data_IF_556158447333
#
_entry.id   IF_556158447333
#
_cell.length_a   1.000
_cell.length_b   1.000
_cell.length_c   1.000
_cell.angle_alpha   90.00
_cell.angle_beta   90.00
_cell.angle_gamma   90.00
#
_symmetry.space_group_name_H-M   'P 1'
#
loop_
_entity.id
_entity.type
_entity.pdbx_description
1 polymer ?
#
# COMPACT_ATOMS: atom_id res chain seq x y z
N UNK A 1 0.07 14.37 16.74
CA UNK A 1 -1.00 15.48 15.94
C UNK A 1 -1.93 14.06 15.26
N UNK A 2 -3.26 14.13 15.34
CA UNK A 2 -3.93 13.26 14.87
C UNK A 2 -4.54 13.52 13.80
N UNK A 3 -4.65 12.85 12.50
CA UNK A 3 -5.41 12.98 11.16
C UNK A 3 -6.28 12.07 11.27
N UNK A 4 -7.76 12.93 11.14
CA UNK A 4 -8.69 11.95 10.88
C UNK A 4 -9.17 11.79 9.74
N UNK A 5 -9.29 10.66 8.38
CA UNK A 5 -10.61 11.14 7.47
C UNK A 5 -11.21 9.31 7.38
N UNK A 6 -12.57 9.99 6.81
CA UNK A 6 -13.36 9.08 6.68
C UNK A 6 -13.65 8.91 4.92
N UNK A 7 -13.99 7.32 4.80
CA UNK A 7 -13.72 7.01 3.27
C UNK A 7 -15.05 6.34 3.22
N UNK A 8 -16.08 6.47 2.27
CA UNK A 8 -16.75 5.35 1.54
C UNK A 8 -16.46 4.10 1.17
N UNK A 9 -16.26 3.27 1.33
CA UNK A 9 -15.19 2.44 0.99
C UNK A 9 -16.05 1.27 0.21
N UNK A 10 -17.43 1.01 0.84
CA UNK A 10 -18.80 0.49 -0.18
C UNK A 10 -19.52 1.38 -1.93
N UNK A 11 -18.70 1.94 -2.13
CA UNK A 11 -19.60 2.35 -3.48
C UNK A 11 -17.96 1.88 -4.34
N UNK A 12 -16.83 2.40 -4.25
CA UNK A 12 -15.99 1.99 -5.33
C UNK A 12 -15.44 0.28 -5.42
N UNK A 13 -16.07 -0.26 -4.08
CA UNK A 13 -15.82 -1.50 -3.96
C UNK A 13 -16.53 -2.39 -4.19
N UNK A 14 -17.79 -2.10 -4.39
CA UNK A 14 -19.39 -2.60 -4.58
C UNK A 14 -18.90 -3.00 -6.67
N UNK A 15 -18.79 -1.59 -7.20
CA UNK A 15 -18.90 -1.27 -8.69
C UNK A 15 -17.47 -2.55 -8.74
N UNK A 16 -16.16 -2.48 -8.53
CA UNK A 16 -15.10 -3.57 -8.89
C UNK A 16 -15.52 -4.67 -8.41
N UNK A 17 -16.32 -5.01 -7.38
CA UNK A 17 -16.89 -6.76 -7.09
C UNK A 17 -17.66 -6.94 -8.40
N UNK A 18 -18.58 -5.54 -8.67
CA UNK A 18 -19.85 -6.32 -9.46
C UNK A 18 -19.08 -6.92 -10.92
N UNK A 19 -18.26 -6.33 -11.41
CA UNK A 19 -17.24 -6.20 -12.27
C UNK A 19 -16.56 -7.42 -12.10
N UNK A 20 -15.75 -7.79 -11.42
CA UNK A 20 -15.32 -9.34 -10.98
C UNK A 20 -15.70 -10.12 -10.76
N UNK A 21 -17.25 -10.04 -10.02
CA UNK A 21 -18.20 -10.86 -10.29
C UNK A 21 -19.33 -11.49 -11.26
N UNK A 22 -18.67 -10.51 -12.35
CA UNK A 22 -19.39 -10.43 -13.36
C UNK A 22 -18.35 -11.14 -14.69
N UNK A 23 -17.56 -11.62 -14.30
CA UNK A 23 -15.97 -12.39 -15.22
C UNK A 23 -15.49 -13.27 -14.58
N UNK A 24 -15.63 -13.53 -13.22
CA UNK A 24 -15.16 -14.90 -12.41
C UNK A 24 -16.36 -15.54 -11.42
N UNK A 25 -16.13 -17.06 -12.25
CA UNK A 25 -17.20 -17.74 -11.04
C UNK A 25 -17.07 -17.84 -9.72
N UNK A 26 -18.04 -17.99 -8.84
CA UNK A 26 -17.88 -17.60 -7.43
C UNK A 26 -17.34 -19.03 -6.83
N UNK A 27 -17.58 -20.08 -7.67
CA UNK A 27 -16.07 -20.82 -6.92
C UNK A 27 -14.42 -20.77 -7.24
N UNK A 28 -13.97 -19.31 -7.40
CA UNK A 28 -12.84 -19.15 -7.57
C UNK A 28 -12.09 -18.06 -6.81
N UNK A 29 -12.99 -17.78 -6.22
CA UNK A 29 -12.84 -16.25 -5.14
C UNK A 29 -12.04 -16.41 -3.61
N UNK A 30 -11.39 -16.75 -3.59
CA UNK A 30 -11.07 -17.28 -2.01
C UNK A 30 -10.03 -15.84 -1.31
N UNK A 31 -11.15 -15.07 -0.61
CA UNK A 31 -10.84 -13.57 0.05
C UNK A 31 -9.78 -14.43 1.95
N UNK A 32 -8.67 -14.04 1.43
CA UNK A 32 -7.53 -14.30 2.02
C UNK A 32 -6.94 -13.06 2.67
N UNK A 33 -6.79 -13.44 4.10
CA UNK A 33 -6.12 -12.75 5.12
C UNK A 33 -5.32 -11.44 4.23
N UNK A 34 -5.46 -9.90 5.45
CA UNK A 34 -4.49 -8.96 4.90
C UNK A 34 -2.96 -8.88 5.55
N UNK A 35 -2.22 -8.63 4.38
CA UNK A 35 -0.65 -8.57 4.90
C UNK A 35 -0.70 -7.07 5.23
N UNK A 36 -0.27 -7.01 6.29
CA UNK A 36 0.17 -5.70 6.68
C UNK A 36 1.81 -5.39 6.31
N UNK A 37 2.35 -4.57 5.58
CA UNK A 37 4.18 -4.63 4.86
C UNK A 37 4.58 -2.54 4.87
N UNK A 38 5.25 -2.49 5.83
CA UNK A 38 5.89 -1.09 6.05
C UNK A 38 6.96 -0.86 6.63
N UNK A 39 7.92 0.06 6.57
CA UNK A 39 9.16 0.62 7.39
C UNK A 39 9.47 -0.42 8.70
N UNK A 40 10.37 -0.93 9.36
CA UNK A 40 10.41 -1.41 10.40
C UNK A 40 9.99 -1.51 11.23
N UNK A 41 8.97 -2.24 11.48
CA UNK A 41 7.77 -2.11 12.09
C UNK A 41 6.79 -3.53 12.25
N UNK A 42 5.86 -3.34 13.62
CA UNK A 42 5.36 -4.12 14.31
C UNK A 42 4.06 -4.26 14.19
N UNK A 43 3.30 -4.77 13.10
CA UNK A 43 1.61 -4.96 13.64
C UNK A 43 0.85 -5.70 13.88
N UNK A 44 -0.20 -5.83 14.41
CA UNK A 44 -1.29 -6.80 14.48
C UNK A 44 -2.77 -6.14 14.15
N UNK A 45 -3.25 -7.11 14.58
CA UNK A 45 -5.25 -7.39 14.48
C UNK A 45 -5.53 -8.31 15.82
N UNK A 46 -6.48 -7.39 16.70
CA UNK A 46 -7.24 -7.70 17.54
C UNK A 46 -7.96 -8.68 17.39
N UNK A 47 -8.61 -9.46 18.45
CA UNK A 47 -10.10 -10.19 18.60
C UNK A 47 -11.16 -9.47 18.28
N UNK A 48 -12.02 -9.88 18.22
CA UNK A 48 -13.15 -8.87 17.75
C UNK A 48 -13.57 -8.19 19.26
N UNK A 49 -14.13 -6.33 19.23
CA UNK A 49 -13.57 -6.44 20.48
C UNK A 49 -15.08 -5.84 20.92
N UNK A 50 -15.38 -5.36 22.58
CA UNK A 50 -16.26 -4.78 22.53
C UNK A 50 -17.10 -3.39 22.63
N UNK A 51 -18.03 -3.25 21.33
CA UNK A 51 -18.58 -2.01 20.67
C UNK A 51 -18.61 -1.06 21.99
N UNK A 52 -18.92 -1.26 22.88
CA UNK A 52 -19.61 -0.05 24.49
C UNK A 52 -18.02 0.47 24.81
N UNK A 53 -17.18 -0.22 24.41
CA UNK A 53 -15.69 0.22 24.56
C UNK A 53 -14.93 0.96 23.37
N UNK A 54 -15.05 0.15 22.63
CA UNK A 54 -14.61 0.99 21.10
C UNK A 54 -15.41 0.85 20.04
N UNK A 55 -16.68 2.03 20.47
CA UNK A 55 -17.11 2.00 19.14
C UNK A 55 -16.77 2.02 17.52
N UNK A 56 -15.75 2.64 17.28
CA UNK A 56 -15.41 2.44 16.04
C UNK A 56 -15.23 1.60 15.32
N UNK A 57 -15.38 0.09 15.93
CA UNK A 57 -15.07 -1.61 15.28
C UNK A 57 -16.94 -1.69 14.89
N UNK A 58 -17.45 -1.18 15.10
CA UNK A 58 -19.00 -0.98 14.50
C UNK A 58 -19.56 0.39 13.67
N UNK A 59 -18.43 1.30 13.24
CA UNK A 59 -18.53 2.53 12.24
C UNK A 59 -19.03 1.62 11.02
N UNK A 60 -20.32 2.12 9.99
CA UNK A 60 -20.34 2.20 9.15
C UNK A 60 -18.95 2.12 8.05
N UNK A 61 -18.32 3.31 8.38
CA UNK A 61 -16.97 3.43 7.71
C UNK A 61 -15.84 3.11 8.11
N UNK A 62 -15.08 2.47 7.46
CA UNK A 62 -13.88 2.30 8.20
C UNK A 62 -12.60 3.79 7.85
N UNK A 63 -12.60 3.81 9.81
CA UNK A 63 -11.44 4.86 10.39
C UNK A 63 -10.18 4.54 10.53
N UNK A 64 -9.05 5.30 9.41
CA UNK A 64 -7.97 5.00 9.25
C UNK A 64 -7.62 6.24 10.63
N UNK A 65 -6.67 5.97 11.55
CA UNK A 65 -5.97 7.22 12.30
C UNK A 65 -4.53 7.11 12.26
N UNK A 66 -4.17 7.77 11.89
CA UNK A 66 -2.22 7.94 11.81
C UNK A 66 -1.89 9.06 13.31
N UNK A 67 -1.28 7.89 14.06
CA UNK A 67 -0.48 9.29 15.40
C UNK A 67 0.71 9.55 15.13
N UNK A 68 1.60 10.47 14.62
CA UNK A 68 2.73 10.75 14.65
C UNK A 68 3.18 11.48 15.82
N UNK A 69 3.88 10.50 16.76
CA UNK A 69 4.82 11.58 17.71
C UNK A 69 5.55 12.59 18.10
N UNK A 70 5.72 13.27 18.69
CA UNK A 70 6.59 14.30 18.49
C UNK A 70 8.03 14.07 19.20
N UNK A 71 7.90 13.17 20.30
CA UNK A 71 8.83 12.59 21.35
C UNK A 71 10.16 11.55 21.07
N UNK A 72 9.35 10.71 20.10
CA UNK A 72 9.99 9.67 19.46
C UNK A 72 9.79 9.63 17.69
N UNK A 73 10.53 8.73 17.37
CA UNK A 73 10.52 8.41 15.80
C UNK A 73 9.06 7.50 15.24
N UNK A 74 8.26 7.10 15.93
CA UNK A 74 6.90 6.16 15.81
C UNK A 74 5.78 6.82 15.41
N UNK A 75 5.50 5.67 14.04
CA UNK A 75 4.23 6.71 13.36
C UNK A 75 2.88 5.55 13.91
N UNK A 76 2.38 5.73 14.39
CA UNK A 76 1.68 4.17 14.58
C UNK A 76 0.51 4.72 14.16
N UNK A 77 -0.33 3.32 13.37
CA UNK A 77 -1.55 3.55 12.49
C UNK A 77 -2.74 2.36 13.56
N UNK A 78 -3.58 2.87 13.32
CA UNK A 78 -5.11 2.07 13.91
C UNK A 78 -6.42 2.20 12.84
N UNK A 79 -6.69 1.09 12.91
CA UNK A 79 -7.84 0.97 11.92
C UNK A 79 -8.63 0.28 12.36
N UNK A 80 -10.35 0.06 12.22
CA UNK A 80 -11.23 -0.45 12.25
C UNK A 80 -11.03 -1.60 11.40
N UNK A 81 -11.03 -3.10 11.16
CA UNK A 81 -11.32 -3.90 10.31
C UNK A 81 -12.72 -4.83 10.26
N UNK A 82 -12.99 -5.78 9.90
CA UNK A 82 -14.08 -6.37 9.44
C UNK A 82 -14.09 -6.95 11.12
N UNK A 83 -15.42 -7.69 11.41
CA UNK A 83 -15.89 -8.70 12.73
C UNK A 83 -15.14 -7.69 13.98
N UNK A 84 -15.33 -5.89 13.70
CA UNK A 84 -15.45 -5.93 15.22
C UNK A 84 -13.87 -5.91 15.35
N UNK A 85 -12.98 -5.92 14.41
CA UNK A 85 -11.06 -5.66 15.06
C UNK A 85 -10.81 -4.62 14.61
N UNK A 86 -9.90 -4.66 15.93
CA UNK A 86 -8.81 -3.33 15.06
C UNK A 86 -7.48 -3.39 14.80
N UNK A 87 -7.49 -3.31 13.55
CA UNK A 87 -5.64 -3.67 12.96
C UNK A 87 -5.10 -2.31 13.52
N UNK A 88 -3.70 -2.59 13.80
CA UNK A 88 -2.78 -1.36 14.37
C UNK A 88 -1.57 -1.98 13.63
N UNK A 89 -0.60 -0.67 13.71
CA UNK A 89 0.84 -0.91 12.94
C UNK A 89 1.41 -0.04 13.55
N UNK A 90 3.00 -0.14 14.10
CA UNK A 90 3.76 1.21 14.31
C UNK A 90 4.92 0.30 13.46
N UNK A 91 5.47 1.60 13.25
CA UNK A 91 6.40 1.16 12.08
C UNK A 91 7.93 2.91 12.65
N UNK A 92 9.29 3.19 12.85
CA UNK A 92 10.14 4.02 13.16
C UNK A 92 11.37 2.67 13.29
N UNK A 93 12.23 3.21 13.77
CA UNK A 93 13.32 2.98 14.73
C UNK A 93 12.85 2.34 16.06
N UNK A 94 12.65 1.33 15.84
CA UNK A 94 11.65 0.24 16.88
C UNK A 94 12.69 -0.41 17.95
N UNK A 95 13.75 -0.72 17.60
CA UNK A 95 14.73 -1.65 18.04
C UNK A 95 16.02 -1.20 17.63
N UNK A 96 16.28 -0.07 17.25
CA UNK A 96 17.55 0.51 17.26
C UNK A 96 18.85 -0.12 16.78
N UNK A 97 18.29 -1.29 15.84
CA UNK A 97 19.42 -2.04 15.25
C UNK A 97 20.09 -1.32 14.23
N UNK A 98 20.95 -1.36 13.73
CA UNK A 98 21.82 -0.99 13.18
C UNK A 98 21.54 -1.68 11.26
N UNK A 99 21.76 -0.30 10.31
CA UNK A 99 21.22 -0.86 9.20
C UNK A 99 21.86 -2.47 8.14
N UNK A 100 22.82 -2.42 9.46
CA UNK A 100 23.57 -3.57 8.70
C UNK A 100 23.03 -4.96 9.12
N UNK A 101 22.17 -4.93 10.51
CA UNK A 101 21.40 -6.24 10.68
C UNK A 101 19.95 -6.47 10.64
N UNK A 102 19.69 -5.63 9.38
CA UNK A 102 18.92 -5.35 9.25
C UNK A 102 18.42 -6.43 7.67
N UNK A 103 19.42 -6.66 7.17
CA UNK A 103 19.63 -7.26 5.64
C UNK A 103 19.60 -8.80 6.28
N UNK A 104 19.82 -9.45 6.97
CA UNK A 104 19.52 -10.95 6.73
C UNK A 104 18.55 -11.71 8.03
N UNK A 105 17.62 -10.31 8.66
CA UNK A 105 16.69 -10.83 9.64
C UNK A 105 15.09 -11.03 8.73
N UNK A 106 15.04 -11.92 7.74
CA UNK A 106 13.92 -12.79 6.69
C UNK A 106 13.42 -13.68 8.25
N UNK A 107 14.07 -14.08 9.03
CA UNK A 107 13.57 -15.63 9.86
C UNK A 107 13.53 -14.29 11.37
N UNK A 108 12.79 -13.09 11.37
CA UNK A 108 12.68 -12.51 12.76
C UNK A 108 11.74 -13.50 13.81
N UNK A 109 12.70 -14.29 14.72
CA UNK A 109 11.89 -14.95 15.61
C UNK A 109 10.88 -14.34 16.54
N UNK A 110 10.08 -15.03 17.39
CA UNK A 110 9.10 -14.53 18.62
C UNK A 110 9.75 -13.44 19.33
N UNK A 111 10.85 -13.77 19.48
CA UNK A 111 11.58 -13.28 20.45
C UNK A 111 11.75 -11.40 19.85
N UNK A 112 11.79 -11.30 18.85
CA UNK A 112 12.46 -10.08 18.05
C UNK A 112 10.57 -9.46 18.00
N UNK A 113 9.86 -9.72 17.85
CA UNK A 113 7.93 -9.39 17.99
C UNK A 113 7.97 -9.07 19.40
N UNK A 114 8.33 -9.53 20.10
CA UNK A 114 7.90 -9.28 21.59
C UNK A 114 8.81 -8.26 21.88
N UNK A 115 10.25 -8.07 21.45
CA UNK A 115 10.64 -6.88 22.15
C UNK A 115 10.26 -5.53 21.13
N UNK A 116 9.97 -5.70 20.14
CA UNK A 116 9.25 -4.53 19.32
C UNK A 116 7.84 -4.30 20.09
N UNK A 117 6.95 -5.18 20.60
CA UNK A 117 5.61 -5.04 21.26
C UNK A 117 5.87 -4.41 22.70
N UNK A 118 6.89 -4.85 23.22
CA UNK A 118 7.55 -3.91 24.44
C UNK A 118 7.93 -2.49 24.79
N UNK A 119 8.89 -2.24 23.49
CA UNK A 119 8.86 -0.83 23.07
C UNK A 119 8.09 -0.32 22.35
N UNK A 120 7.00 -0.19 22.35
CA UNK A 120 5.92 0.50 21.22
C UNK A 120 4.47 0.29 22.76
N UNK A 121 4.66 -0.46 23.44
CA UNK A 121 3.19 -0.95 24.36
C UNK A 121 2.90 0.58 25.44
N UNK A 122 3.81 1.45 25.19
CA UNK A 122 3.52 2.52 25.72
C UNK A 122 2.82 3.50 25.33
N UNK A 123 3.00 3.62 23.97
CA UNK A 123 2.13 4.61 23.16
C UNK A 123 0.48 4.56 23.69
N UNK A 124 0.15 5.93 23.82
CA UNK A 124 -1.20 6.05 23.96
C UNK A 124 -1.86 5.85 22.06
N UNK A 125 -3.10 5.22 22.89
CA UNK A 125 -3.86 5.33 21.24
C UNK A 125 -5.14 6.81 20.88
N UNK A 126 -5.50 6.88 19.86
CA UNK A 126 -6.84 7.28 19.78
C UNK A 126 -7.73 6.77 20.44
N UNK A 127 -8.12 6.09 21.14
CA UNK A 127 -9.28 5.10 21.28
C UNK A 127 -9.22 5.79 23.20
N UNK A 128 -8.31 6.30 23.72
CA UNK A 128 -7.93 6.22 25.53
C UNK A 128 -8.01 5.22 26.10
N UNK A 129 -7.12 4.38 25.17
CA UNK A 129 -5.96 2.72 25.60
C UNK A 129 -4.75 3.04 25.27
N UNK A 130 -4.05 2.50 25.68
CA UNK A 130 -2.58 2.13 25.38
C UNK A 130 -2.46 1.24 24.67
N UNK A 131 -1.28 1.14 23.64
CA UNK A 131 -1.16 0.44 22.39
C UNK A 131 -0.70 -1.43 23.04
N UNK A 132 -0.18 -0.91 24.16
CA UNK A 132 0.05 -2.44 24.98
C UNK A 132 -1.58 -3.17 25.45
N UNK A 133 -2.45 -2.47 25.57
CA UNK A 133 -3.37 -3.23 25.59
C UNK A 133 -4.45 -3.57 24.49
N UNK A 134 -3.73 -2.81 23.19
CA UNK A 134 -4.24 -3.58 22.07
C UNK A 134 -3.65 -5.06 21.49
N UNK A 135 -2.40 -4.61 22.05
CA UNK A 135 -1.18 -6.03 21.52
C UNK A 135 -1.89 -7.00 22.73
N UNK A 136 -2.38 -6.85 23.57
CA UNK A 136 -2.62 -7.88 24.38
C UNK A 136 -4.06 -8.81 24.15
N UNK A 137 -4.92 -8.08 23.40
CA UNK A 137 -5.95 -8.21 22.65
C UNK A 137 -6.05 -9.27 20.88
N UNK A 138 -4.51 -9.05 20.49
CA UNK A 138 -3.76 -9.19 19.41
C UNK A 138 -3.52 -10.97 19.86
N UNK A 139 -4.02 -11.81 19.10
CA UNK A 139 -3.62 -13.25 19.39
C UNK A 139 -2.36 -13.14 18.34
N UNK A 140 -1.52 -13.95 19.10
CA UNK A 140 -0.13 -13.89 18.65
C UNK A 140 0.38 -14.46 17.08
N UNK A 141 -0.35 -15.11 16.56
CA UNK A 141 -0.09 -15.42 15.11
C UNK A 141 -1.25 -14.96 14.54
N UNK A 142 -1.21 -13.50 14.58
CA UNK A 142 -1.71 -12.03 13.82
C UNK A 142 -1.10 -10.83 14.46
N UNK A 143 0.24 -11.11 15.33
CA UNK A 143 1.43 -9.96 15.53
C UNK A 143 2.10 -10.72 14.17
N UNK A 144 2.71 -9.54 13.57
CA UNK A 144 3.92 -9.78 12.52
C UNK A 144 4.47 -8.61 12.51
N UNK A 145 6.06 -8.71 12.75
CA UNK A 145 7.02 -7.43 12.25
C UNK A 145 7.32 -7.87 10.73
N UNK A 146 7.60 -6.89 10.28
CA UNK A 146 7.86 -6.96 9.01
C UNK A 146 9.10 -5.89 8.28
N UNK A 147 9.88 -6.07 7.17
CA UNK A 147 10.72 -4.89 6.85
C UNK A 147 10.75 -4.67 5.68
N UNK A 148 10.87 -3.69 4.95
CA UNK A 148 9.34 -2.97 3.93
C UNK A 148 11.19 -2.17 2.84
N UNK A 149 12.15 -3.19 2.33
CA UNK A 149 13.10 -3.01 1.43
C UNK A 149 12.57 -2.42 -0.10
N UNK A 150 12.94 -0.83 -0.24
CA UNK A 150 12.84 -0.79 -1.32
C UNK A 150 13.67 -1.14 -2.46
N UNK A 151 13.38 -2.04 -3.30
CA UNK A 151 14.59 -2.70 -4.38
C UNK A 151 13.88 -2.78 -5.94
N UNK A 152 14.50 -2.11 -7.03
CA UNK A 152 14.47 -1.94 -8.19
C UNK A 152 15.90 -3.34 -8.94
N UNK A 153 15.60 -4.05 -9.42
CA UNK A 153 16.52 -5.18 -10.08
C UNK A 153 16.57 -4.51 -11.00
N UNK A 154 18.26 -4.28 -11.47
CA UNK A 154 18.98 -4.04 -13.25
C UNK A 154 18.14 -4.75 -14.09
N UNK A 155 18.04 -6.18 -13.74
CA UNK A 155 17.76 -7.16 -14.73
C UNK A 155 16.11 -8.01 -14.43
N UNK A 156 15.52 -7.75 -15.43
CA UNK A 156 14.05 -8.70 -15.05
C UNK A 156 13.63 -9.69 -16.24
N UNK A 157 14.58 -10.07 -16.53
CA UNK A 157 14.40 -11.44 -17.36
C UNK A 157 15.87 -12.10 -17.30
N UNK A 158 15.77 -13.48 -18.04
CA UNK A 158 17.08 -14.26 -18.12
C UNK A 158 16.34 -15.55 -19.10
N UNK A 159 16.75 -15.28 -20.33
CA UNK A 159 16.17 -16.36 -21.41
C UNK A 159 14.81 -16.49 -21.51
N UNK A 160 14.17 -17.54 -20.94
CA UNK A 160 12.69 -17.17 -21.11
C UNK A 160 11.87 -17.19 -19.78
N UNK A 161 12.60 -16.58 -18.96
CA UNK A 161 12.31 -15.71 -17.51
C UNK A 161 12.16 -14.99 -17.39
N UNK A 162 10.87 -14.58 -16.88
CA UNK A 162 10.97 -13.05 -16.54
C UNK A 162 9.92 -12.86 -15.19
N UNK A 163 10.79 -11.76 -14.52
CA UNK A 163 10.17 -11.22 -12.82
C UNK A 163 8.89 -10.49 -13.26
N UNK A 164 7.87 -9.80 -12.69
CA UNK A 164 6.95 -9.31 -12.87
C UNK A 164 6.61 -8.93 -11.14
N UNK A 165 5.99 -7.68 -10.96
CA UNK A 165 5.88 -7.12 -9.47
C UNK A 165 7.05 -7.04 -8.57
N UNK A 166 6.93 -7.75 -7.77
CA UNK A 166 7.76 -7.77 -6.33
C UNK A 166 8.89 -8.34 -6.78
N UNK A 167 8.74 -9.26 -7.46
CA UNK A 167 10.01 -9.83 -7.98
C UNK A 167 10.42 -9.09 -8.92
N UNK A 168 10.41 -8.20 -9.56
CA UNK A 168 10.99 -7.57 -10.36
C UNK A 168 11.60 -5.97 -9.85
N UNK A 169 10.79 -5.44 -9.20
CA UNK A 169 10.48 -4.11 -8.16
C UNK A 169 9.73 -4.19 -7.36
N UNK A 170 10.66 -4.00 -6.05
CA UNK A 170 9.64 -3.96 -4.91
C UNK A 170 9.57 -2.52 -4.11
N UNK A 171 8.52 -1.69 -4.94
CA UNK A 171 7.79 -0.64 -4.64
C UNK A 171 7.48 -0.46 -3.50
N UNK A 172 7.67 0.52 -2.61
CA UNK A 172 7.41 0.60 -1.28
C UNK A 172 5.94 1.00 -1.09
N UNK A 173 4.95 0.34 -0.04
CA UNK A 173 4.23 0.75 0.02
C UNK A 173 3.66 1.58 1.24
N UNK A 174 3.77 3.15 1.21
CA UNK A 174 3.13 4.24 1.73
C UNK A 174 1.71 3.99 1.94
N UNK A 175 1.14 3.50 3.29
CA UNK A 175 -0.33 3.13 3.34
C UNK A 175 -0.99 4.97 4.16
N UNK A 176 -0.18 5.92 3.06
CA UNK A 176 -0.35 7.04 2.98
C UNK A 176 -1.58 7.81 1.93
N UNK A 177 -2.81 7.24 1.75
CA UNK A 177 -3.76 8.27 1.64
C UNK A 177 -4.85 7.71 1.39
N UNK A 178 -6.05 7.58 2.21
CA UNK A 178 -7.27 7.33 2.21
C UNK A 178 -8.53 6.93 0.96
N UNK A 179 -7.67 6.31 0.18
CA UNK A 179 -8.08 5.55 -1.17
C UNK A 179 -7.75 4.32 -0.56
N UNK A 180 -8.15 2.84 -1.09
CA UNK A 180 -7.98 1.61 -1.19
C UNK A 180 -6.90 1.65 -2.65
N UNK A 181 -6.10 2.53 -3.17
CA UNK A 181 -5.70 2.77 -4.33
C UNK A 181 -3.81 2.92 -3.93
N UNK A 182 -3.58 3.06 -2.57
CA UNK A 182 -1.96 3.00 -2.54
C UNK A 182 -1.66 1.74 -2.85
N UNK A 183 -2.12 0.47 -3.35
CA UNK A 183 -2.22 -0.55 -4.17
C UNK A 183 -1.07 -0.86 -5.54
N UNK A 184 -0.35 0.51 -5.14
CA UNK A 184 1.00 0.48 -6.07
C UNK A 184 1.56 -0.42 -6.38
N UNK A 185 1.75 -1.79 -5.63
CA UNK A 185 2.96 -2.77 -5.65
C UNK A 185 1.67 -3.73 -6.20
N UNK A 186 0.31 -4.12 -5.93
CA UNK A 186 -0.37 -4.73 -6.80
C UNK A 186 -0.64 -4.58 -8.09
N UNK A 187 -1.04 -3.58 -7.98
CA UNK A 187 -1.75 -2.63 -9.00
C UNK A 187 -0.13 -2.35 -10.14
N UNK A 188 1.02 -2.09 -9.78
CA UNK A 188 2.10 -1.92 -10.84
C UNK A 188 2.41 -3.55 -10.90
N UNK A 189 2.59 -4.67 -10.36
CA UNK A 189 2.18 -6.28 -10.72
C UNK A 189 0.90 -6.44 -12.03
N UNK A 190 -0.30 -5.52 -11.68
CA UNK A 190 -1.01 -5.97 -12.61
C UNK A 190 -0.77 -5.61 -13.82
N UNK A 191 -0.49 -3.98 -13.66
CA UNK A 191 0.02 -3.49 -15.04
C UNK A 191 1.16 -3.95 -15.86
N UNK A 192 2.14 -4.26 -14.80
CA UNK A 192 3.25 -5.55 -15.20
C UNK A 192 3.01 -6.55 -16.11
N UNK A 193 2.06 -7.29 -15.63
CA UNK A 193 1.23 -8.86 -16.51
C UNK A 193 0.35 -8.21 -17.73
N UNK A 194 0.11 -6.69 -17.59
CA UNK A 194 -0.72 -6.89 -18.75
C UNK A 194 0.18 -6.13 -19.68
N UNK A 195 1.13 -5.15 -19.68
CA UNK A 195 2.54 -5.17 -20.46
C UNK A 195 3.04 -5.76 -20.89
N UNK A 196 3.00 -7.13 -20.27
CA UNK A 196 4.15 -8.25 -20.63
C UNK A 196 3.24 -8.95 -21.64
N UNK A 197 2.25 -9.55 -21.18
CA UNK A 197 1.24 -10.13 -22.36
C UNK A 197 0.72 -9.32 -23.37
N UNK A 198 1.32 -7.95 -23.81
CA UNK A 198 0.72 -7.40 -24.36
C UNK A 198 2.01 -7.40 -25.54
N UNK A 199 3.28 -7.40 -24.84
CA UNK A 199 4.68 -7.90 -26.38
C UNK A 199 4.44 -8.99 -26.48
N UNK A 200 4.33 -9.82 -25.63
CA UNK A 200 3.83 -11.71 -26.21
C UNK A 200 3.33 -11.62 -27.42
N UNK A 201 1.83 -11.43 -27.28
CA UNK A 201 1.49 -11.23 -27.90
C UNK A 201 1.16 -10.68 -29.14
N UNK A 202 2.84 -10.27 -29.70
CA UNK A 202 3.15 -9.46 -30.86
C UNK A 202 3.72 -10.30 -31.31
N UNK A 203 4.41 -11.41 -30.92
CA UNK A 203 5.55 -12.31 -30.95
C UNK A 203 5.09 -13.21 -32.73
N UNK A 204 5.91 -13.21 -33.57
CA UNK A 204 5.31 -14.25 -34.98
C UNK A 204 5.68 -15.85 -34.75
N UNK A 205 7.24 -15.64 -33.62
CA UNK A 205 7.26 -17.07 -33.81
C UNK A 205 7.80 -16.90 -32.37
N UNK A 206 7.95 -18.56 -31.50
CA UNK A 206 7.93 -18.69 -30.29
C UNK A 206 9.94 -18.97 -30.15
N UNK A 207 10.54 -18.48 -30.93
CA UNK A 207 11.97 -18.24 -30.43
C UNK A 207 12.84 -17.57 -29.27
N UNK A 208 14.12 -17.80 -28.55
CA UNK A 208 14.47 -17.29 -28.02
C UNK A 208 14.71 -15.62 -27.82
N UNK A 209 15.17 -15.40 -29.31
CA UNK A 209 15.74 -14.27 -29.57
C UNK A 209 14.15 -13.34 -29.52
N UNK A 210 13.40 -13.38 -30.17
CA UNK A 210 12.15 -13.01 -30.07
C UNK A 210 11.34 -12.52 -28.74
N UNK A 211 11.42 -13.85 -27.77
CA UNK A 211 10.87 -13.26 -26.43
C UNK A 211 11.57 -12.53 -25.72
N UNK A 212 12.85 -12.63 -26.02
CA UNK A 212 13.82 -11.61 -25.07
C UNK A 212 13.64 -10.45 -25.47
N UNK A 213 13.43 -9.90 -27.35
CA UNK A 213 13.19 -8.39 -27.61
C UNK A 213 11.92 -8.39 -26.79
N UNK A 214 10.47 -9.19 -26.28
CA UNK A 214 9.63 -8.79 -25.70
C UNK A 214 9.92 -8.40 -24.70
N UNK A 215 10.07 -8.86 -23.69
CA UNK A 215 10.66 -8.89 -22.67
C UNK A 215 11.88 -7.69 -22.50
N UNK A 216 12.79 -7.11 -23.27
CA UNK A 216 13.11 -6.18 -22.98
C UNK A 216 12.47 -4.87 -23.23
N UNK A 217 11.49 -4.81 -24.42
CA UNK A 217 10.42 -3.88 -24.77
C UNK A 217 9.59 -3.79 -23.48
N UNK A 218 9.05 -4.94 -22.77
CA UNK A 218 8.56 -5.17 -21.06
C UNK A 218 9.21 -3.81 -20.12
N UNK A 219 10.40 -4.29 -20.12
CA UNK A 219 10.98 -3.76 -18.57
C UNK A 219 11.48 -1.84 -19.63
N UNK A 220 11.42 -2.01 -20.79
CA UNK A 220 11.58 -0.49 -20.99
C UNK A 220 10.68 0.34 -20.52
N UNK A 221 9.70 -0.33 -21.02
CA UNK A 221 8.31 0.35 -20.79
C UNK A 221 7.68 0.40 -19.71
N UNK A 222 7.93 -0.53 -18.53
CA UNK A 222 7.64 -0.31 -16.84
C UNK A 222 8.62 0.31 -16.42
N UNK A 223 9.98 -0.10 -16.26
CA UNK A 223 10.99 0.40 -15.79
C UNK A 223 10.78 2.29 -15.16
N UNK A 224 10.66 2.98 -15.93
CA UNK A 224 10.82 4.32 -15.79
C UNK A 224 9.64 4.92 -14.76
N UNK A 225 8.24 4.07 -15.39
CA UNK A 225 7.23 4.53 -14.39
C UNK A 225 7.28 3.76 -12.74
N UNK A 226 8.13 2.44 -12.92
CA UNK A 226 8.33 2.22 -11.64
C UNK A 226 9.45 2.87 -10.32
N UNK A 227 10.49 3.33 -11.49
CA UNK A 227 11.32 4.30 -10.89
C UNK A 227 10.68 5.53 -10.01
N UNK A 228 9.51 6.12 -10.89
CA UNK A 228 8.53 7.19 -10.69
C UNK A 228 7.58 6.48 -9.44
N UNK A 229 7.31 5.57 -9.45
CA UNK A 229 6.53 5.38 -8.08
C UNK A 229 7.75 4.96 -6.72
N UNK A 230 8.72 4.50 -7.18
CA UNK A 230 9.65 4.48 -5.78
C UNK A 230 9.58 5.91 -5.57
N UNK A 231 10.43 6.76 -6.50
CA UNK A 231 10.71 8.40 -5.77
C UNK A 231 9.16 8.85 -5.36
N UNK A 232 8.33 8.53 -5.77
CA UNK A 232 7.30 9.36 -4.97
C UNK A 232 6.92 8.74 -3.60
N UNK A 233 6.69 7.36 -3.48
CA UNK A 233 6.31 6.64 -2.10
C UNK A 233 7.67 7.21 -1.41
N UNK A 234 9.38 7.11 -1.35
CA UNK A 234 9.82 7.51 -0.85
C UNK A 234 9.93 9.37 -0.47
N UNK A 235 9.69 9.55 -1.50
CA UNK A 235 9.50 11.41 -0.78
C UNK A 235 8.54 11.62 -0.16
N UNK A 236 7.28 10.34 -0.08
CA UNK A 236 6.05 11.16 0.28
C UNK A 236 6.38 10.04 1.54
N UNK A 237 6.53 9.44 1.95
CA UNK A 237 7.45 8.85 3.46
C UNK A 237 8.00 9.98 4.25
N UNK A 238 9.27 10.19 3.62
CA UNK A 238 10.02 11.14 4.56
C UNK A 238 9.28 12.43 4.81
N UNK A 239 8.04 13.11 3.55
CA UNK A 239 7.40 13.83 4.25
C UNK A 239 6.33 13.65 5.42
N UNK A 240 5.88 12.23 5.69
CA UNK A 240 4.95 11.45 6.67
C UNK A 240 5.51 11.61 7.73
N UNK A 241 6.78 10.91 7.71
CA UNK A 241 7.33 10.31 8.97
C UNK A 241 8.38 11.28 9.10
N UNK A 242 8.74 12.59 8.81
CA UNK A 242 9.56 13.78 8.92
C UNK A 242 9.06 14.32 10.18
N UNK A 243 9.87 14.39 11.34
CA UNK A 243 10.29 14.80 12.48
C UNK A 243 10.46 16.51 12.47
N UNK A 244 10.83 17.26 13.26
CA UNK A 244 10.51 18.36 13.53
C UNK A 244 9.82 19.65 13.30
N UNK A 245 9.85 21.14 13.20
CA UNK A 245 9.78 22.33 13.17
C UNK A 245 8.85 22.21 11.66
N UNK A 246 10.06 22.20 10.57
CA UNK A 246 9.70 22.19 9.31
C UNK A 246 8.85 20.95 8.86
N UNK A 247 9.05 20.04 9.25
CA UNK A 247 8.31 18.78 8.84
C UNK A 247 6.37 18.73 9.20
N UNK A 248 6.42 19.81 10.46
CA UNK A 248 5.31 19.92 10.97
C UNK A 248 4.52 20.93 10.03
N UNK A 249 5.60 21.90 9.67
CA UNK A 249 4.56 23.46 9.03
C UNK A 249 4.59 22.73 7.57
N UNK A 250 5.37 21.87 6.79
CA UNK A 250 4.83 21.41 5.47
C UNK A 250 3.78 20.30 5.58
N UNK A 251 3.72 19.70 6.18
CA UNK A 251 1.94 18.87 6.72
C UNK A 251 1.38 19.37 7.09
N UNK A 252 1.44 20.83 7.68
CA UNK A 252 0.15 21.36 8.05
C UNK A 252 -0.26 22.02 6.86
N UNK A 253 0.52 22.61 6.22
CA UNK A 253 0.35 23.59 4.89
C UNK A 253 -0.09 22.50 3.95
N UNK A 254 0.56 21.37 3.35
CA UNK A 254 -0.23 20.47 2.55
C UNK A 254 -1.68 19.99 3.19
N UNK A 255 -2.22 19.59 4.67
CA UNK A 255 -3.50 19.00 4.66
C UNK A 255 -4.08 20.18 4.43
N UNK A 256 -4.03 21.44 4.67
CA UNK A 256 -4.85 22.43 4.46
C UNK A 256 -4.96 23.15 2.86
N UNK A 257 -4.37 22.33 1.99
CA UNK A 257 -4.40 22.74 0.63
C UNK A 257 -4.64 21.33 -0.31
N UNK A 258 -6.00 20.67 0.16
CA UNK A 258 -6.92 19.72 -0.20
C UNK A 258 -6.48 19.45 -1.98
N UNK A 259 -6.80 20.79 -3.05
CA UNK A 259 -6.29 20.72 -4.46
C UNK A 259 -4.89 20.18 -4.83
N UNK A 260 -4.23 20.92 -4.45
CA UNK A 260 -2.76 20.47 -4.85
C UNK A 260 -2.04 19.16 -4.65
N UNK A 261 -2.33 18.47 -3.90
CA UNK A 261 -2.08 16.44 -3.60
C UNK A 261 -2.98 16.01 -4.47
N UNK A 262 -4.03 16.15 -4.48
CA UNK A 262 -5.08 15.46 -5.37
C UNK A 262 -4.84 15.42 -6.83
N UNK A 263 -4.82 16.62 -7.32
CA UNK A 263 -4.97 16.88 -8.50
C UNK A 263 -3.40 16.16 -9.23
N UNK A 264 -2.21 16.23 -8.40
CA UNK A 264 -0.86 16.18 -9.18
C UNK A 264 -1.21 14.20 -8.95
N UNK A 265 -1.53 13.38 -7.80
CA UNK A 265 -1.92 12.09 -7.52
C UNK A 265 -2.64 11.30 -9.46
N UNK A 266 -3.86 12.20 -9.18
CA UNK A 266 -4.99 11.46 -10.24
C UNK A 266 -3.71 11.76 -11.37
N UNK A 267 -3.55 12.68 -11.89
CA UNK A 267 -2.48 12.60 -13.13
C UNK A 267 -1.19 11.46 -13.53
N UNK A 268 -1.02 11.05 -12.32
CA UNK A 268 -0.18 9.91 -11.93
C UNK A 268 -0.83 8.91 -12.19
N UNK A 269 -1.58 8.73 -11.57
CA UNK A 269 -2.56 6.99 -11.45
C UNK A 269 -3.12 6.64 -12.67
N UNK A 270 -4.29 7.88 -12.57
CA UNK A 270 -5.27 7.63 -14.08
C UNK A 270 -4.58 7.93 -15.31
N UNK A 271 -3.56 8.49 -15.82
CA UNK A 271 -2.75 8.53 -17.15
C UNK A 271 -2.04 7.44 -17.43
N UNK A 272 -1.63 6.31 -16.43
CA UNK A 272 -0.91 5.18 -16.49
C UNK A 272 -2.18 4.03 -16.80
N UNK A 273 -2.75 4.09 -15.99
CA UNK A 273 -4.49 3.48 -16.55
C UNK A 273 -4.88 3.70 -17.59
N UNK A 274 -5.27 5.29 -18.25
CA UNK A 274 -5.50 5.68 -19.04
C UNK A 274 -5.15 5.45 -20.21
N UNK A 275 -3.82 5.92 -20.56
CA UNK A 275 -2.82 5.50 -21.74
C UNK A 275 -2.80 3.94 -21.93
N UNK A 276 -3.33 3.16 -20.76
CA UNK A 276 -3.30 1.95 -20.99
C UNK A 276 -3.92 1.19 -22.01
N UNK A 277 -5.85 1.94 -21.38
CA UNK A 277 -6.85 1.37 -21.92
C UNK A 277 -7.15 2.18 -23.33
N UNK A 278 -6.16 3.52 -23.37
CA UNK A 278 -6.50 4.42 -24.66
C UNK A 278 -6.13 3.54 -26.01
N UNK A 279 -5.25 2.43 -26.34
CA UNK A 279 -5.23 2.42 -27.16
C UNK A 279 -6.38 1.65 -28.16
N UNK A 280 -7.75 1.30 -27.21
CA UNK A 280 -8.87 1.24 -27.85
C UNK A 280 -9.70 2.22 -28.18
N UNK A 281 -9.77 2.38 -29.96
CA UNK A 281 -10.61 3.27 -30.16
C UNK A 281 -12.35 3.84 -29.46
N UNK A 282 -12.93 2.17 -29.12
CA UNK A 282 -14.23 2.61 -28.73
C UNK A 282 -14.16 3.26 -26.86
N UNK A 283 -13.11 3.72 -26.18
CA UNK A 283 -13.02 3.68 -24.84
C UNK A 283 -13.19 5.20 -24.78
N UNK A 284 -11.86 5.73 -25.96
CA UNK A 284 -12.19 7.81 -25.54
C UNK A 284 -13.12 7.98 -25.95
N UNK A 285 -13.93 7.40 -26.85
CA UNK A 285 -15.59 8.13 -26.78
C UNK A 285 -16.91 8.50 -25.57
N UNK A 286 -16.36 7.03 -24.65
CA UNK A 286 -17.03 7.54 -23.56
C UNK A 286 -16.72 8.39 -22.64
N UNK A 287 -14.65 9.13 -22.44
CA UNK A 287 -14.98 9.43 -21.24
C UNK A 287 -14.94 10.79 -21.58
N UNK A 288 -15.26 11.28 -22.77
CA UNK A 288 -15.74 12.98 -23.07
C UNK A 288 -17.00 13.06 -22.98
N UNK A 289 -17.91 11.91 -22.69
CA UNK A 289 -19.00 12.30 -22.17
C UNK A 289 -19.29 12.44 -20.49
N UNK A 290 -18.66 12.14 -19.88
CA UNK A 290 -18.11 12.33 -18.88
C UNK A 290 -18.02 13.95 -18.05
N UNK A 291 -16.96 14.21 -18.69
CA UNK A 291 -16.62 15.94 -18.77
C UNK A 291 -17.50 16.79 -19.11
N UNK A 292 -18.30 16.80 -19.63
CA UNK A 292 -19.53 17.85 -20.48
C UNK A 292 -20.14 18.27 -19.29
N UNK A 293 -20.74 17.07 -18.37
CA UNK A 293 -21.97 16.90 -17.37
C UNK A 293 -21.45 17.31 -16.01
N UNK A 294 -20.20 17.79 -15.88
CA UNK A 294 -19.56 18.36 -14.78
C UNK A 294 -19.34 19.46 -14.67
N UNK A 295 -19.26 20.61 -15.75
CA UNK A 295 -19.44 21.84 -15.86
C UNK A 295 -21.04 22.66 -15.85
#
# INVERSE_FOLDING_TARGET
MTITGKVDASIAKERFLEYLRSKLSEDRVHYGRFVLEIVNGTGGMTEPMDINVFPVVDARFIEANIVLSKDNSYTAWYSSAPERRLAWCVSGDIVGQGKEDNFKSSDLGSESIESACVAVGHLETPYGCTLRELIARSPSDNILKFMVEEKHFKTWFDGRAVLIGEAAHKVRFDFFMFEPLSGLGPDAAMLDAAVLVNELCKLQFNDLREVTRAFEKYRERRVEHVKISINYSSTTSQFMTGHGLASDIKRKIAFKLPMLINSSQDKLLQHVHLTFLGNSPHLLRQSSYTASNLS
#
